data_IF_471218082067
#
_entry.id   IF_471218082067
#
_cell.length_a   1.000
_cell.length_b   1.000
_cell.length_c   1.000
_cell.angle_alpha   90.00
_cell.angle_beta   90.00
_cell.angle_gamma   90.00
#
_symmetry.space_group_name_H-M   'P 1'
#
loop_
_entity.id
_entity.type
_entity.pdbx_description
1 polymer ?
#
# COMPACT_ATOMS: atom_id res chain seq x y z
N UNK A 1 2.02 -26.77 3.05
CA UNK A 1 2.94 -26.62 4.28
C UNK A 1 4.76 -26.30 3.99
N UNK A 2 4.45 -27.13 2.34
CA UNK A 2 6.06 -26.76 2.40
C UNK A 2 6.95 -25.48 1.92
N UNK A 3 5.94 -24.34 1.45
CA UNK A 3 5.88 -23.03 0.74
C UNK A 3 6.23 -22.11 1.48
N UNK A 4 5.76 -22.44 2.99
CA UNK A 4 6.33 -21.40 4.10
C UNK A 4 7.59 -22.04 4.72
N UNK A 5 8.30 -23.04 5.04
CA UNK A 5 9.02 -23.92 5.40
C UNK A 5 10.56 -22.99 4.70
N UNK A 6 10.34 -23.58 3.51
CA UNK A 6 11.00 -22.56 2.14
C UNK A 6 11.30 -21.19 2.65
N UNK A 7 10.57 -20.51 3.13
CA UNK A 7 10.40 -18.78 3.08
C UNK A 7 11.48 -18.90 4.16
N UNK A 8 11.23 -19.11 5.53
CA UNK A 8 11.50 -19.15 6.28
C UNK A 8 13.13 -19.63 6.74
N UNK A 9 13.46 -20.35 5.85
CA UNK A 9 14.93 -21.06 5.66
C UNK A 9 15.52 -20.15 5.26
N UNK A 10 14.93 -19.51 4.18
CA UNK A 10 15.89 -18.50 3.25
C UNK A 10 16.15 -17.60 4.16
N UNK A 11 14.88 -16.75 4.75
CA UNK A 11 15.24 -15.84 6.04
C UNK A 11 16.71 -15.86 7.33
N UNK A 12 16.23 -17.43 7.69
CA UNK A 12 17.51 -17.64 8.30
C UNK A 12 18.55 -17.69 7.86
N UNK A 13 19.26 -18.28 6.78
CA UNK A 13 20.44 -18.34 5.74
C UNK A 13 20.92 -16.96 5.48
N UNK A 14 20.07 -16.15 5.27
CA UNK A 14 20.38 -14.74 5.08
C UNK A 14 20.98 -13.88 6.27
N UNK A 15 20.18 -13.87 7.44
CA UNK A 15 20.73 -13.84 8.47
C UNK A 15 22.45 -14.29 9.25
N UNK A 16 22.32 -15.40 8.65
CA UNK A 16 23.93 -16.11 8.80
C UNK A 16 24.70 -15.43 7.97
N UNK A 17 24.23 -15.39 6.58
CA UNK A 17 25.62 -15.06 5.93
C UNK A 17 25.75 -13.67 5.98
N UNK A 18 24.87 -12.59 7.12
CA UNK A 18 25.25 -11.32 7.38
C UNK A 18 25.86 -11.44 8.46
N UNK A 19 26.44 -12.75 9.57
CA UNK A 19 26.69 -12.00 10.71
C UNK A 19 25.76 -12.17 12.02
N UNK A 20 24.87 -11.98 11.54
CA UNK A 20 23.50 -11.94 12.42
C UNK A 20 23.13 -13.32 13.59
N UNK A 21 23.54 -12.51 14.93
CA UNK A 21 23.30 -13.76 16.05
C UNK A 21 21.90 -14.37 16.09
N UNK A 22 21.35 -15.16 15.46
CA UNK A 22 20.25 -15.75 15.28
C UNK A 22 19.88 -17.30 15.30
N UNK A 23 18.92 -17.79 16.11
CA UNK A 23 18.95 -19.55 16.18
C UNK A 23 17.00 -19.26 15.03
N UNK A 24 17.03 -20.40 14.56
CA UNK A 24 16.06 -20.50 13.72
C UNK A 24 14.43 -20.58 14.39
N UNK A 25 14.68 -21.07 15.58
CA UNK A 25 13.45 -20.31 16.47
C UNK A 25 13.18 -18.76 16.85
N UNK A 26 13.92 -18.04 16.95
CA UNK A 26 13.89 -16.26 16.46
C UNK A 26 13.06 -16.31 15.00
N UNK A 27 12.98 -16.78 14.35
CA UNK A 27 13.04 -16.13 12.77
C UNK A 27 11.67 -17.00 12.41
N UNK A 28 11.15 -18.23 13.08
CA UNK A 28 9.68 -18.73 13.64
C UNK A 28 9.04 -17.84 14.10
N UNK A 29 9.63 -17.26 15.46
CA UNK A 29 8.72 -16.26 16.18
C UNK A 29 8.35 -15.05 15.58
N UNK A 30 9.51 -14.18 15.29
CA UNK A 30 9.76 -13.30 13.95
C UNK A 30 8.45 -13.55 13.18
N UNK A 31 8.56 -14.54 12.29
CA UNK A 31 7.67 -14.53 10.90
C UNK A 31 6.00 -15.06 11.48
N UNK A 32 5.63 -15.77 12.88
CA UNK A 32 4.64 -16.29 13.68
C UNK A 32 3.89 -14.22 13.98
N UNK A 33 5.05 -13.71 14.51
CA UNK A 33 4.48 -12.84 15.13
C UNK A 33 3.87 -11.67 13.75
N UNK A 34 4.67 -11.77 12.53
CA UNK A 34 4.22 -10.99 11.78
C UNK A 34 3.24 -10.92 10.58
N UNK A 35 2.81 -12.79 10.82
CA UNK A 35 1.76 -13.29 10.15
C UNK A 35 0.43 -13.16 11.05
N UNK A 36 0.71 -12.77 12.46
CA UNK A 36 -0.31 -12.53 13.36
C UNK A 36 -0.76 -10.90 13.37
N UNK A 37 0.54 -10.08 13.55
CA UNK A 37 0.01 -8.51 12.73
C UNK A 37 -0.80 -8.04 11.55
N UNK A 38 -0.98 -9.00 10.45
CA UNK A 38 -1.32 -8.70 9.53
C UNK A 38 -2.44 -9.15 9.74
N UNK A 39 -3.51 -8.38 9.87
CA UNK A 39 -5.41 -8.37 9.61
C UNK A 39 -5.59 -8.69 8.57
N UNK A 40 -5.99 -10.19 8.28
CA UNK A 40 -6.55 -10.38 6.99
C UNK A 40 -8.14 -10.19 6.74
N UNK A 41 -8.54 -9.04 7.52
CA UNK A 41 -9.68 -8.60 7.25
C UNK A 41 -9.43 -7.46 5.74
N UNK A 42 -10.22 -8.10 5.67
CA UNK A 42 -10.39 -7.05 4.04
C UNK A 42 -11.11 -5.79 4.42
N UNK A 43 -10.64 -4.91 4.12
CA UNK A 43 -11.15 -3.22 4.41
C UNK A 43 -11.66 -2.52 2.95
N UNK A 44 -11.75 -3.46 1.90
CA UNK A 44 -11.87 -2.93 0.98
C UNK A 44 -13.10 -2.47 0.73
N UNK A 45 -14.26 -2.64 1.19
CA UNK A 45 -15.77 -2.40 2.35
C UNK A 45 -16.28 -1.11 2.57
N UNK A 46 -15.46 -0.84 3.52
CA UNK A 46 -14.96 0.25 4.17
C UNK A 46 -14.65 1.31 2.82
N UNK A 47 -13.40 0.91 2.50
CA UNK A 47 -12.89 1.69 1.54
C UNK A 47 -13.49 2.41 0.51
N UNK A 48 -14.16 1.90 -0.23
CA UNK A 48 -15.44 2.06 -0.94
C UNK A 48 -16.40 2.47 -0.54
N UNK A 49 -17.13 2.42 1.05
CA UNK A 49 -18.03 3.34 1.58
C UNK A 49 -17.34 4.26 1.24
N UNK A 50 -16.31 4.69 2.02
CA UNK A 50 -15.41 6.39 1.93
C UNK A 50 -15.23 6.99 0.64
N UNK A 51 -15.20 6.29 -0.55
CA UNK A 51 -14.74 6.69 -1.75
C UNK A 51 -16.08 7.12 -2.36
N UNK A 52 -17.71 6.24 -2.13
CA UNK A 52 -18.83 6.76 -2.34
C UNK A 52 -19.26 7.96 -1.02
N UNK A 53 -19.06 8.66 0.09
CA UNK A 53 -18.90 9.59 0.51
C UNK A 53 -18.33 10.85 -0.30
N UNK A 54 -17.23 10.43 -0.27
CA UNK A 54 -16.19 11.27 -0.93
C UNK A 54 -16.63 12.02 -2.03
N UNK A 55 -17.41 11.72 -3.11
CA UNK A 55 -18.14 11.35 -4.23
C UNK A 55 -19.65 12.17 -4.49
N UNK A 56 -20.28 11.62 -2.86
CA UNK A 56 -21.31 12.12 -2.82
C UNK A 56 -21.45 13.26 -2.10
N UNK A 57 -20.37 13.75 -1.52
CA UNK A 57 -20.19 14.96 -0.80
C UNK A 57 -20.05 16.42 -1.29
N UNK A 58 -19.36 16.27 -3.24
CA UNK A 58 -19.41 17.35 -4.16
C UNK A 58 -19.28 16.79 -5.51
N UNK A 59 -20.18 16.67 -6.52
CA UNK A 59 -20.86 16.49 -7.49
C UNK A 59 -19.35 16.48 -8.49
N UNK A 60 -18.51 17.75 -8.41
CA UNK A 60 -17.30 17.75 -9.16
C UNK A 60 -16.07 16.87 -8.42
N UNK A 61 -16.54 16.69 -7.61
CA UNK A 61 -15.33 15.57 -6.77
C UNK A 61 -15.31 14.18 -7.78
N UNK A 62 -13.80 13.98 -8.11
CA UNK A 62 -13.66 12.81 -8.88
C UNK A 62 -13.01 12.02 -8.22
N UNK A 63 -13.37 10.30 -8.18
CA UNK A 63 -12.43 9.19 -7.71
C UNK A 63 -12.46 8.04 -8.53
N UNK A 64 -11.30 7.55 -8.44
CA UNK A 64 -11.04 6.48 -9.43
C UNK A 64 -10.05 5.23 -9.28
N UNK A 65 -10.61 4.03 -9.30
CA UNK A 65 -9.96 2.35 -8.40
C UNK A 65 -9.75 2.22 -9.75
N UNK A 66 -8.25 1.90 -9.96
CA UNK A 66 -7.68 0.73 -10.91
C UNK A 66 -7.64 -0.37 -10.11
N UNK A 67 -7.68 -1.73 -10.24
CA UNK A 67 -7.45 -3.13 -10.03
C UNK A 67 -6.47 -3.73 -11.20
N UNK A 68 -5.63 -4.40 -10.09
CA UNK A 68 -4.43 -4.96 -11.10
C UNK A 68 -5.21 -6.56 -11.68
N UNK A 69 -4.54 -7.09 -12.24
CA UNK A 69 -5.00 -8.22 -13.13
C UNK A 69 -5.46 -9.30 -12.61
N UNK A 70 -4.72 -9.48 -10.71
CA UNK A 70 -5.60 -9.92 -9.79
C UNK A 70 -6.94 -10.21 -9.09
N UNK A 71 -6.85 -8.77 -9.53
CA UNK A 71 -8.24 -7.96 -8.70
C UNK A 71 -7.84 -7.87 -7.20
N UNK A 72 -6.60 -7.30 -6.83
CA UNK A 72 -6.24 -6.41 -6.22
C UNK A 72 -6.47 -4.89 -6.47
N UNK A 73 -6.97 -4.52 -5.04
CA UNK A 73 -6.52 -2.47 -5.46
C UNK A 73 -5.60 -2.28 -5.54
N UNK A 74 -5.03 -1.77 -7.20
CA UNK A 74 -3.75 -1.48 -7.31
C UNK A 74 -3.14 0.17 -7.11
N UNK A 75 -4.09 1.07 -7.64
CA UNK A 75 -3.86 2.58 -7.76
C UNK A 75 -5.34 3.14 -7.47
N UNK A 76 -5.33 4.16 -6.42
CA UNK A 76 -6.96 5.02 -5.90
C UNK A 76 -6.39 6.43 -6.42
N UNK A 77 -6.91 7.02 -7.20
CA UNK A 77 -6.67 8.38 -7.58
C UNK A 77 -8.24 9.55 -6.80
N UNK A 78 -7.55 10.38 -5.95
CA UNK A 78 -9.02 11.43 -5.67
C UNK A 78 -8.59 12.53 -5.87
N UNK A 79 -9.22 13.67 -6.38
CA UNK A 79 -9.25 14.79 -6.92
C UNK A 79 -10.44 15.31 -6.82
N UNK A 80 -10.33 16.53 -5.82
CA UNK A 80 -11.40 17.37 -4.72
C UNK A 80 -11.76 18.46 -6.33
N UNK A 81 -13.24 19.08 -5.85
CA UNK A 81 -13.56 19.66 -6.92
C UNK A 81 -12.46 21.19 -6.91
N UNK A 82 -11.84 21.25 -5.62
CA UNK A 82 -11.54 22.42 -5.15
C UNK A 82 -10.04 22.81 -6.10
N UNK A 83 -9.34 21.28 -5.63
CA UNK A 83 -8.55 21.05 -6.29
C UNK A 83 -8.66 21.40 -8.60
N UNK A 84 -9.51 20.83 -8.42
CA UNK A 84 -10.09 20.68 -9.97
C UNK A 84 -10.22 21.72 -10.56
N UNK A 85 -10.82 22.83 -9.73
CA UNK A 85 -10.98 24.52 -9.79
C UNK A 85 -9.85 25.17 -9.81
N UNK A 86 -9.28 24.99 -8.83
CA UNK A 86 -7.29 25.76 -8.40
C UNK A 86 -7.21 25.32 -10.59
N UNK A 87 -6.65 23.84 -10.34
CA UNK A 87 -6.09 23.40 -11.70
C UNK A 87 -6.90 24.12 -12.77
N UNK A 88 -7.77 24.34 -13.04
CA UNK A 88 -7.98 24.87 -14.15
C UNK A 88 -8.30 26.31 -14.61
N UNK A 89 -8.02 26.99 -13.33
CA UNK A 89 -7.90 28.70 -13.41
C UNK A 89 -6.39 28.74 -13.22
N UNK A 90 -5.15 28.02 -12.41
CA UNK A 90 -3.73 28.31 -12.02
C UNK A 90 -2.81 26.89 -12.54
N UNK A 91 -2.89 26.43 -14.02
CA UNK A 91 -2.68 25.20 -14.21
C UNK A 91 -0.96 25.37 -13.90
N UNK A 92 -0.44 26.71 -14.36
CA UNK A 92 0.96 27.15 -14.80
C UNK A 92 1.29 26.72 -12.84
N UNK A 93 0.63 27.51 -12.27
CA UNK A 93 1.08 27.43 -10.75
C UNK A 93 1.10 25.92 -9.97
N UNK A 94 0.56 25.17 -10.37
CA UNK A 94 -0.39 23.66 -9.44
C UNK A 94 1.01 22.65 -10.46
N UNK A 95 1.89 22.89 -11.45
CA UNK A 95 2.86 22.17 -11.65
C UNK A 95 4.21 21.93 -10.60
N UNK A 96 4.05 21.28 -9.32
CA UNK A 96 4.40 21.14 -7.73
C UNK A 96 5.12 19.73 -8.49
N UNK A 97 6.24 19.54 -8.73
CA UNK A 97 7.11 18.29 -9.29
C UNK A 97 7.31 17.20 -8.29
N UNK A 98 6.10 16.37 -8.31
CA UNK A 98 6.59 15.22 -7.39
C UNK A 98 7.35 14.23 -7.64
N UNK A 99 8.46 14.63 -8.08
CA UNK A 99 9.79 13.90 -8.49
C UNK A 99 10.16 13.53 -6.95
N UNK A 100 9.62 12.48 -6.59
CA UNK A 100 9.83 11.51 -5.24
C UNK A 100 10.83 11.07 -5.98
N UNK A 101 12.87 11.99 -5.71
CA UNK A 101 13.72 11.01 -5.95
C UNK A 101 14.08 10.33 -4.33
N UNK A 102 13.48 8.86 -4.26
CA UNK A 102 14.19 8.43 -3.22
C UNK A 102 15.41 8.81 -2.78
N UNK A 103 15.22 9.47 -1.60
CA UNK A 103 17.46 10.15 -1.25
C UNK A 103 17.90 8.79 -1.54
N UNK A 104 19.09 8.75 -1.79
CA UNK A 104 19.83 8.03 -1.99
C UNK A 104 21.25 7.78 -0.93
#
# INVERSE_FOLDING_TARGET
MLAVGAKRSKIYDYLLEHDQNVIQVDVDNMVREHASSISMADDNDATAREIAAFSAADPENVSSVAETPAGETGVLSLATAHMRRIYGRFSELLLVDCSHMTNR
#
